data_IF_361054207777
#
_entry.id   IF_361054207777
#
_cell.length_a   1.000
_cell.length_b   1.000
_cell.length_c   1.000
_cell.angle_alpha   90.00
_cell.angle_beta   90.00
_cell.angle_gamma   90.00
#
_symmetry.space_group_name_H-M   'P 1'
#
loop_
_entity.id
_entity.type
_entity.pdbx_description
1 polymer ?
#
# COMPACT_ATOMS: atom_id res chain seq x y z
N UNK A 1 -11.07 -7.96 -3.09
CA UNK A 1 -9.92 -8.23 -3.44
C UNK A 1 -9.48 -9.08 -2.03
N UNK A 2 -8.12 -10.10 -2.23
CA UNK A 2 -7.89 -10.62 -1.20
C UNK A 2 -6.58 -10.34 -1.22
N UNK A 3 -5.95 -9.44 -0.29
CA UNK A 3 -4.76 -9.43 0.05
C UNK A 3 -3.75 -10.37 0.93
N UNK A 4 -2.73 -11.35 0.22
CA UNK A 4 -2.53 -12.60 0.94
C UNK A 4 -1.05 -13.03 1.91
N UNK A 5 -1.24 -12.68 2.82
CA UNK A 5 -0.14 -12.29 3.80
C UNK A 5 0.32 -13.44 4.67
N UNK A 6 1.50 -13.75 5.21
CA UNK A 6 2.29 -14.63 6.03
C UNK A 6 1.13 -15.29 7.02
N UNK A 7 0.70 -14.50 7.87
CA UNK A 7 -0.38 -14.52 8.69
C UNK A 7 -1.85 -15.32 8.68
N UNK A 8 -2.31 -14.74 7.43
CA UNK A 8 -3.53 -15.05 6.92
C UNK A 8 -3.83 -14.11 5.81
N UNK A 9 -5.28 -14.13 5.19
CA UNK A 9 -5.92 -13.62 4.22
C UNK A 9 -6.71 -12.14 4.62
N UNK A 10 -6.63 -10.95 4.36
CA UNK A 10 -6.98 -9.50 4.06
C UNK A 10 -7.90 -9.08 3.44
N UNK A 11 -9.07 -9.53 3.50
CA UNK A 11 -10.03 -8.63 2.68
C UNK A 11 -10.37 -7.64 2.52
N UNK A 12 -10.36 -7.43 1.28
CA UNK A 12 -10.38 -5.53 0.95
C UNK A 12 -11.36 -4.91 0.05
N UNK A 13 -12.17 -4.19 0.06
CA UNK A 13 -13.41 -3.43 -0.49
C UNK A 13 -12.48 -2.28 -1.08
N UNK A 14 -12.72 -2.29 -2.75
CA UNK A 14 -12.20 -1.07 -3.28
C UNK A 14 -13.57 0.11 -3.85
N UNK A 15 -13.20 1.41 -3.53
CA UNK A 15 -14.24 2.10 -3.58
C UNK A 15 -14.00 2.77 -5.07
N UNK A 16 -14.69 2.38 -6.10
CA UNK A 16 -14.58 2.17 -7.58
C UNK A 16 -14.95 3.71 -7.55
N UNK A 17 -16.34 3.51 -6.79
CA UNK A 17 -16.87 5.17 -7.12
C UNK A 17 -16.35 6.79 -6.63
N UNK A 18 -15.44 6.35 -6.11
CA UNK A 18 -14.72 7.18 -5.29
C UNK A 18 -13.01 7.57 -5.58
N UNK A 19 -12.47 6.48 -6.16
CA UNK A 19 -11.01 6.58 -6.85
C UNK A 19 -10.99 5.46 -8.18
N UNK A 20 -11.87 5.64 -8.93
CA UNK A 20 -12.07 4.89 -10.26
C UNK A 20 -10.91 4.75 -10.84
N UNK A 21 -9.91 5.79 -10.96
CA UNK A 21 -8.47 5.43 -11.79
C UNK A 21 -7.51 4.76 -10.96
N UNK A 22 -7.38 5.10 -9.80
CA UNK A 22 -6.19 4.26 -8.52
C UNK A 22 -7.09 3.06 -8.70
N UNK A 23 -8.93 2.35 -8.26
CA UNK A 23 -8.72 1.71 -8.15
C UNK A 23 -8.07 0.97 -9.08
N UNK A 24 -8.65 1.09 -10.66
CA UNK A 24 -8.23 0.18 -12.11
C UNK A 24 -7.26 0.15 -11.95
N UNK A 25 -6.27 0.70 -11.45
CA UNK A 25 -4.63 0.92 -11.37
C UNK A 25 -4.09 -0.24 -10.84
N UNK A 26 -4.78 -0.54 -9.34
CA UNK A 26 -4.03 -1.39 -8.33
C UNK A 26 -4.81 -2.72 -8.70
N UNK A 27 -5.93 -2.85 -9.16
CA UNK A 27 -6.62 -3.88 -9.34
C UNK A 27 -5.80 -4.82 -11.06
N UNK A 28 -5.26 -3.66 -12.02
CA UNK A 28 -4.67 -4.34 -12.65
C UNK A 28 -2.82 -4.68 -12.45
N UNK A 29 -2.60 -4.06 -11.92
CA UNK A 29 -1.25 -4.07 -10.67
C UNK A 29 -1.54 -5.56 -9.98
N UNK A 30 -1.79 -5.86 -9.28
CA UNK A 30 -3.09 -6.94 -8.46
C UNK A 30 -3.01 -8.05 -9.42
N UNK A 31 -3.74 -7.94 -10.37
CA UNK A 31 -4.06 -9.04 -10.93
C UNK A 31 -3.12 -9.60 -12.71
N UNK A 32 -2.03 -8.87 -12.48
CA UNK A 32 -1.39 -9.45 -12.86
C UNK A 32 0.37 -9.84 -12.69
N UNK A 33 -0.06 -10.20 -11.12
CA UNK A 33 1.03 -10.31 -10.17
C UNK A 33 1.92 -9.86 -10.10
N UNK A 34 1.54 -7.89 -9.96
CA UNK A 34 2.92 -6.86 -10.11
C UNK A 34 3.25 -6.91 -8.68
N UNK A 35 2.28 -7.26 -7.52
CA UNK A 35 2.29 -6.93 -6.16
C UNK A 35 2.79 -8.43 -5.36
N UNK A 36 3.06 -9.53 -6.14
CA UNK A 36 3.29 -10.62 -5.87
C UNK A 36 5.07 -10.46 -5.29
N UNK A 37 5.83 -10.89 -3.87
CA UNK A 37 6.39 -10.58 -2.80
C UNK A 37 6.96 -9.32 -2.91
N UNK A 38 6.03 -8.38 -3.20
CA UNK A 38 6.71 -7.11 -2.62
C UNK A 38 6.35 -6.46 -1.41
N UNK A 39 7.39 -6.23 -0.70
CA UNK A 39 7.98 -5.81 0.96
C UNK A 39 7.00 -4.60 1.42
N UNK A 40 6.88 -4.78 2.72
CA UNK A 40 6.40 -3.32 3.27
C UNK A 40 7.49 -2.87 3.62
N UNK A 41 7.97 -2.17 2.99
CA UNK A 41 9.21 -1.39 2.96
C UNK A 41 9.11 -0.08 4.03
N UNK A 42 8.46 -0.09 4.43
CA UNK A 42 7.86 1.12 5.38
C UNK A 42 6.72 1.21 6.45
N UNK A 43 6.80 0.72 7.72
CA UNK A 43 5.88 0.40 8.66
C UNK A 43 6.33 1.28 9.62
N UNK A 44 5.24 2.17 10.52
CA UNK A 44 5.41 2.74 11.55
C UNK A 44 4.25 2.57 12.74
N UNK A 45 4.96 1.60 13.72
CA UNK A 45 3.38 1.24 14.46
C UNK A 45 2.65 2.80 15.02
N UNK A 46 1.26 2.39 15.60
CA UNK A 46 0.36 2.96 15.51
C UNK A 46 0.32 4.21 14.59
N UNK A 47 0.69 3.61 13.36
CA UNK A 47 0.14 5.05 12.04
C UNK A 47 0.61 4.18 10.96
N UNK A 48 0.91 3.75 9.66
CA UNK A 48 0.67 2.58 8.99
C UNK A 48 1.64 1.64 8.72
N UNK A 49 0.86 0.74 6.99
CA UNK A 49 1.90 0.13 7.11
C UNK A 49 1.98 0.36 5.01
N UNK A 50 3.17 0.46 4.81
CA UNK A 50 3.41 0.94 3.37
C UNK A 50 4.36 -0.22 2.21
N UNK A 51 3.53 0.00 1.00
CA UNK A 51 4.04 -1.02 0.44
C UNK A 51 3.92 -0.87 -1.11
N UNK A 52 4.27 -1.98 -1.61
CA UNK A 52 3.67 -1.55 -3.49
C UNK A 52 4.56 -0.85 -4.08
N UNK A 53 6.12 -1.05 -4.18
CA UNK A 53 7.06 -0.74 -4.72
C UNK A 53 7.43 -1.77 -5.45
N UNK A 54 6.71 -1.79 -6.64
CA UNK A 54 6.67 -2.66 -7.74
C UNK A 54 8.00 -2.80 -8.45
N UNK A 55 9.56 -1.61 -8.28
CA UNK A 55 9.99 -1.80 -8.88
C UNK A 55 11.40 -2.10 -7.81
N UNK A 56 11.67 -1.47 -6.76
CA UNK A 56 12.47 -1.95 -6.16
C UNK A 56 12.29 -2.46 -4.82
N UNK A 57 10.87 -2.83 -4.35
CA UNK A 57 10.69 -3.57 -3.52
C UNK A 57 10.20 -5.10 -3.83
N UNK A 58 10.12 -5.51 -4.73
CA UNK A 58 9.93 -6.85 -5.23
C UNK A 58 10.97 -8.03 -5.15
N UNK A 59 10.99 -8.62 -3.85
CA UNK A 59 12.05 -9.43 -3.39
C UNK A 59 12.57 -10.50 -4.23
N UNK A 60 11.65 -10.90 -5.19
CA UNK A 60 11.91 -12.17 -6.68
C UNK A 60 12.68 -11.20 -7.66
N UNK A 61 12.45 -9.64 -7.56
CA UNK A 61 13.15 -9.16 -8.99
C UNK A 61 14.50 -8.95 -8.68
N UNK A 62 15.36 -8.55 -9.70
CA UNK A 62 16.77 -8.90 -10.06
C UNK A 62 17.13 -7.25 -9.78
N UNK A 63 16.05 -6.14 -9.25
CA UNK A 63 16.10 -4.42 -8.90
C UNK A 63 15.89 -4.45 -7.80
N UNK A 64 15.31 -5.52 -6.78
CA UNK A 64 15.42 -5.91 -5.33
C UNK A 64 16.09 -4.51 -4.93
N UNK A 65 15.77 -3.91 -3.80
CA UNK A 65 16.90 -2.90 -3.35
C UNK A 65 16.31 -2.00 -2.21
N UNK A 66 16.63 -2.71 -0.88
CA UNK A 66 15.94 -1.90 0.30
C UNK A 66 16.39 -0.34 0.59
N UNK A 67 17.35 -0.13 0.11
CA UNK A 67 18.08 1.21 0.67
C UNK A 67 17.18 2.01 -0.66
N UNK A 68 16.45 1.66 -1.58
CA UNK A 68 15.49 2.45 -2.96
C UNK A 68 13.96 2.39 -2.59
N UNK A 69 13.92 1.31 -1.74
CA UNK A 69 12.49 0.53 -1.65
C UNK A 69 11.58 2.03 -1.31
N UNK A 70 10.73 2.19 -2.11
CA UNK A 70 9.54 3.32 -1.66
C UNK A 70 9.89 4.51 -2.71
N UNK A 71 11.03 4.44 -4.02
CA UNK A 71 11.38 5.52 -4.55
C UNK A 71 11.05 5.14 -6.23
N UNK A 72 10.49 3.35 -6.06
CA UNK A 72 10.00 3.57 -7.54
C UNK A 72 8.72 3.23 -7.69
N UNK A 73 8.20 2.74 -8.63
CA UNK A 73 6.76 2.43 -9.35
C UNK A 73 6.42 1.60 -10.55
N UNK A 74 5.54 1.77 -11.10
CA UNK A 74 5.63 0.92 -12.28
C UNK A 74 5.31 1.32 -13.50
N UNK A 75 5.76 0.77 -14.80
CA UNK A 75 5.67 1.34 -15.91
C UNK A 75 4.97 2.31 -16.36
N UNK A 76 3.55 2.31 -15.81
CA UNK A 76 2.61 3.14 -16.38
C UNK A 76 3.02 4.45 -15.49
N UNK A 77 1.36 5.14 -16.16
CA UNK A 77 2.09 6.94 -16.00
C UNK A 77 1.13 6.79 -14.64
N UNK A 78 2.28 8.24 -13.74
CA UNK A 78 1.59 8.51 -12.33
C UNK A 78 0.01 8.93 -12.63
N UNK A 79 -0.64 8.82 -11.28
CA UNK A 79 -1.93 9.46 -11.50
C UNK A 79 -2.61 10.30 -10.96
N UNK A 80 -3.19 10.82 -11.23
CA UNK A 80 -3.64 12.65 -10.79
C UNK A 80 -4.81 11.91 -9.83
N UNK A 81 -4.60 12.98 -9.03
CA UNK A 81 -5.13 12.82 -6.88
C UNK A 81 -6.87 12.40 -7.72
N UNK A 82 -7.47 11.36 -6.77
CA UNK A 82 -8.83 11.27 -6.25
C UNK A 82 -9.07 11.86 -4.93
N UNK A 83 -9.08 12.65 -4.46
CA UNK A 83 -9.20 12.99 -3.33
C UNK A 83 -10.61 13.16 -3.05
N UNK A 84 -11.16 12.73 -1.55
CA UNK A 84 -12.65 12.61 -1.17
C UNK A 84 -12.93 12.84 0.32
N UNK A 85 -13.98 13.23 0.70
CA UNK A 85 -14.37 13.44 1.52
C UNK A 85 -14.22 11.98 2.91
N UNK A 86 -13.76 10.86 2.16
CA UNK A 86 -13.54 9.76 3.01
C UNK A 86 -12.58 9.90 4.40
N UNK A 87 -12.56 9.30 5.32
CA UNK A 87 -11.15 9.67 6.13
C UNK A 87 -10.51 8.51 6.51
N UNK A 88 -9.43 8.67 6.84
CA UNK A 88 -8.32 7.71 7.17
C UNK A 88 -8.24 7.65 8.43
N UNK A 89 -9.54 5.79 8.32
CA UNK A 89 -10.01 5.13 9.16
C UNK A 89 -8.84 4.22 9.41
N UNK A 90 -8.93 3.34 11.04
CA UNK A 90 -7.80 2.30 10.75
C UNK A 90 -8.79 1.03 9.39
N UNK A 91 -7.98 0.48 9.27
CA UNK A 91 -8.36 -0.30 8.00
C UNK A 91 -8.72 0.35 6.89
N UNK A 92 -8.19 1.53 6.40
CA UNK A 92 -8.24 2.65 5.35
C UNK A 92 -7.14 2.29 4.34
N UNK A 93 -7.19 1.78 3.08
CA UNK A 93 -5.94 2.12 1.90
C UNK A 93 -5.95 3.37 1.56
N UNK A 94 -4.74 3.78 1.17
CA UNK A 94 -4.68 5.01 0.27
C UNK A 94 -3.11 5.16 -0.13
N UNK A 95 -3.50 5.84 -1.46
CA UNK A 95 -2.04 5.38 -2.28
C UNK A 95 -1.31 6.53 -1.53
N UNK A 96 -0.02 5.82 -1.37
CA UNK A 96 1.19 6.69 -1.38
C UNK A 96 1.77 7.57 -2.49
N UNK A 97 1.89 8.59 -2.31
CA UNK A 97 2.84 10.36 -3.08
C UNK A 97 3.38 10.70 -2.60
N UNK A 98 4.33 11.38 -3.37
CA UNK A 98 5.43 12.25 -2.79
C UNK A 98 4.63 13.57 -3.15
N UNK A 99 5.18 15.12 -2.63
CA UNK A 99 4.58 16.17 -2.52
C UNK A 99 4.33 16.71 -3.29
N UNK A 100 4.32 16.31 -4.84
CA UNK A 100 3.21 16.56 -5.74
C UNK A 100 1.91 15.92 -5.65
N UNK A 101 0.51 16.06 -5.71
CA UNK A 101 -0.55 15.45 -5.36
C UNK A 101 -1.04 14.44 -6.28
N UNK A 102 -0.22 14.71 -7.37
CA UNK A 102 -0.24 13.43 -8.81
C UNK A 102 0.42 12.90 -9.25
N UNK A 103 1.42 12.50 -7.95
CA UNK A 103 2.42 11.59 -8.34
C UNK A 103 1.71 10.15 -7.73
N UNK A 104 1.28 9.89 -7.15
CA UNK A 104 0.76 8.01 -7.11
C UNK A 104 0.80 7.34 -8.30
N UNK A 105 1.35 6.10 -7.99
CA UNK A 105 1.50 5.18 -8.99
C UNK A 105 1.36 3.51 -8.60
N UNK A 106 2.01 3.04 -7.51
CA UNK A 106 1.59 2.12 -7.45
C UNK A 106 1.59 1.61 -5.71
N UNK A 107 2.60 2.26 -5.33
CA UNK A 107 2.34 2.33 -3.30
C UNK A 107 1.53 2.46 -2.94
N UNK A 108 1.33 1.79 -1.79
CA UNK A 108 0.15 2.25 -0.95
C UNK A 108 0.06 1.90 0.61
N UNK A 109 -0.47 2.32 1.08
CA UNK A 109 -0.39 1.86 2.79
C UNK A 109 -1.53 1.98 3.49
N UNK A 110 -1.72 0.94 4.34
CA UNK A 110 -2.84 0.30 5.06
C UNK A 110 -2.56 1.20 6.40
N UNK A 111 -3.62 1.85 7.05
CA UNK A 111 -3.44 2.70 8.59
C UNK A 111 -4.27 1.88 9.57
N UNK A 112 -3.00 1.82 10.55
CA UNK A 112 -3.27 0.84 12.00
C UNK A 112 -4.11 1.79 13.03
N UNK A 113 -4.25 2.67 12.97
CA UNK A 113 -5.35 4.03 13.41
C UNK A 113 -5.40 5.03 12.63
N UNK A 114 -6.42 5.91 13.06
CA UNK A 114 -7.20 7.07 12.16
C UNK A 114 -5.90 7.73 12.46
N UNK A 115 -6.16 8.51 10.92
CA UNK A 115 -4.62 9.26 10.79
C UNK A 115 -5.66 10.55 10.24
N UNK A 116 -6.13 11.35 10.43
CA UNK A 116 -7.18 12.63 10.32
C UNK A 116 -6.35 13.47 9.74
N UNK A 117 -4.65 13.67 9.92
CA UNK A 117 -4.01 14.51 9.29
C UNK A 117 -3.75 14.67 8.03
N UNK A 118 -4.32 12.87 7.74
CA UNK A 118 -3.78 13.05 5.78
C UNK A 118 -5.38 13.29 5.01
N UNK A 119 -6.31 13.07 5.77
CA UNK A 119 -7.77 13.45 5.53
C UNK A 119 -7.36 14.42 3.89
N UNK A 120 -7.94 14.64 3.09
CA UNK A 120 -7.98 15.18 1.70
C UNK A 120 -6.59 15.52 1.18
N UNK A 121 -5.91 14.78 1.71
CA UNK A 121 -4.48 14.95 1.11
C UNK A 121 -3.70 14.06 0.31
N UNK A 122 -4.40 12.67 0.66
CA UNK A 122 -4.50 11.50 -0.20
C UNK A 122 -5.53 10.84 -0.60
N UNK A 123 -5.57 10.04 -1.85
CA UNK A 123 -6.42 9.31 -2.34
C UNK A 123 -6.84 8.22 -1.86
N UNK A 124 -7.60 7.87 -1.03
CA UNK A 124 -8.20 6.55 -0.65
C UNK A 124 -8.92 6.06 -1.74
N UNK A 125 -9.19 4.76 -1.17
CA UNK A 125 -9.51 3.98 -2.47
C UNK A 125 -9.80 2.16 -2.12
N UNK A 126 -10.36 2.25 -0.78
CA UNK A 126 -10.52 1.09 -0.34
C UNK A 126 -10.00 0.93 1.57
N UNK A 127 -10.65 -0.26 1.51
CA UNK A 127 -10.92 -0.29 3.46
C UNK A 127 -10.77 -2.03 3.76
N UNK A 128 -9.86 -2.27 4.59
CA UNK A 128 -9.70 -3.98 4.58
C UNK A 128 -11.26 -4.30 5.85
N UNK A 129 -12.30 -4.84 4.85
CA UNK A 129 -13.57 -5.44 5.61
C UNK A 129 -13.35 -6.72 6.76
N UNK A 130 -12.15 -7.30 6.42
CA UNK A 130 -11.83 -8.80 7.27
C UNK A 130 -10.49 -8.91 7.14
N UNK A 131 -9.85 -9.75 8.20
CA UNK A 131 -8.27 -9.85 8.54
C UNK A 131 -7.62 -9.11 9.13
N UNK A 132 -8.04 -7.95 9.66
CA UNK A 132 -6.90 -6.24 10.30
C UNK A 132 -6.53 -6.99 11.43
N UNK A 133 -6.64 -8.08 11.83
CA UNK A 133 -5.67 -8.67 13.33
C UNK A 133 -4.32 -9.35 12.02
N UNK A 134 -4.41 -9.43 10.79
CA UNK A 134 -2.72 -9.81 10.08
C UNK A 134 -2.07 -8.78 9.53
N UNK A 135 -2.99 -7.98 9.09
CA UNK A 135 -2.12 -6.39 9.11
C UNK A 135 -1.32 -5.72 10.40
N UNK A 136 -1.96 -6.10 11.08
CA UNK A 136 -1.55 -5.53 12.37
C UNK A 136 -0.23 -6.66 12.73
N UNK A 137 0.05 -7.70 12.61
CA UNK A 137 1.08 -8.73 12.52
C UNK A 137 2.26 -7.91 11.60
N UNK A 138 2.40 -7.41 10.83
CA UNK A 138 3.19 -7.36 10.11
C UNK A 138 4.34 -6.15 10.58
N UNK A 139 5.92 -6.39 10.12
CA UNK A 139 7.05 -6.18 11.07
C UNK A 139 7.10 -4.54 10.80
N UNK A 140 7.06 -4.10 11.85
CA UNK A 140 7.36 -2.45 12.43
C UNK A 140 8.70 -2.59 12.13
N UNK A 141 9.02 -0.95 11.54
CA UNK A 141 9.94 -0.34 11.21
C UNK A 141 10.63 0.12 12.30
N UNK A 142 11.49 0.87 11.81
CA UNK A 142 12.15 1.88 12.80
C UNK A 142 12.36 2.98 13.25
N UNK A 143 11.45 3.37 13.66
CA UNK A 143 10.93 4.82 13.61
C UNK A 143 11.87 5.98 14.00
N UNK A 144 13.01 5.40 14.25
CA UNK A 144 14.02 6.95 14.47
C UNK A 144 14.88 6.74 12.75
N UNK A 145 14.39 5.96 11.86
CA UNK A 145 14.50 5.60 10.82
C UNK A 145 13.35 5.79 9.61
N UNK A 146 12.61 6.23 9.98
CA UNK A 146 11.43 6.55 8.86
C UNK A 146 10.87 5.54 8.45
N UNK A 147 11.16 4.56 9.56
CA UNK A 147 9.68 3.29 9.94
C UNK A 147 10.46 2.20 8.62
N UNK A 148 11.65 2.24 8.25
CA UNK A 148 12.25 1.65 7.22
C UNK A 148 12.26 0.34 8.36
N UNK A 149 12.35 -0.80 7.62
CA UNK A 149 12.63 -2.60 7.79
C UNK A 149 13.06 -3.14 7.37
N UNK A 150 14.10 -3.69 8.67
CA UNK A 150 14.94 -4.93 8.74
C UNK A 150 14.28 -6.19 7.96
N UNK A 151 14.54 -6.92 7.07
CA UNK A 151 13.88 -8.27 6.51
C UNK A 151 12.30 -8.07 7.08
N UNK A 152 11.80 -6.94 5.90
CA UNK A 152 10.18 -6.71 5.94
C UNK A 152 9.63 -7.78 5.59
N UNK A 153 8.18 -8.13 6.04
CA UNK A 153 7.37 -9.18 5.66
C UNK A 153 7.12 -8.49 3.89
N UNK A 154 6.61 -9.31 3.37
CA UNK A 154 6.03 -9.04 1.59
C UNK A 154 4.34 -9.88 1.48
N UNK A 155 3.84 -8.86 0.31
CA UNK A 155 2.91 -9.92 -0.29
C UNK A 155 2.72 -11.11 -0.45
N UNK A 156 2.18 -12.10 -0.32
CA UNK A 156 1.95 -13.60 -0.82
C UNK A 156 1.30 -13.22 -2.11
N UNK A 157 0.49 -12.88 -2.22
CA UNK A 157 -0.53 -12.75 -3.29
C UNK A 157 -1.48 -11.59 -3.10
N UNK A 158 -1.89 -11.14 -4.20
CA UNK A 158 -2.92 -9.94 -3.95
C UNK A 158 -3.42 -9.91 -5.47
N UNK A 159 -4.99 -10.55 -5.13
CA UNK A 159 -5.94 -11.01 -6.33
C UNK A 159 -7.11 -10.79 -6.23
N UNK A 160 -7.96 -9.98 -7.62
CA UNK A 160 -9.64 -9.85 -7.62
C UNK A 160 -9.89 -11.42 -7.13
N UNK A 161 -11.25 -11.38 -6.18
CA UNK A 161 -11.89 -12.44 -5.89
C UNK A 161 -12.64 -13.46 -7.49
#
# INVERSE_FOLDING_TARGET
MILKLKDGDVKIELFDDKAPNHVKRIKELADKGKYDNVVFHRVIDGFMAQTGDVQFGNSSSNDFDLRRAGMGGSDLPDLKQEFSNLPHDRGTLSMASSSDPNSANSQFFICFKPAPFLDKQYTVFGKVIDGMEFVDKIKRGDEKNNGSVTDPDKIISFKSQ
#
